data_IF_352859913426
#
_entry.id   IF_352859913426
#
_cell.length_a   1.000
_cell.length_b   1.000
_cell.length_c   1.000
_cell.angle_alpha   90.00
_cell.angle_beta   90.00
_cell.angle_gamma   90.00
#
_symmetry.space_group_name_H-M   'P 1'
#
loop_
_entity.id
_entity.type
_entity.pdbx_description
1 polymer ?
#
# COMPACT_ATOMS: atom_id res chain seq x y z
N UNK A 1 10.98 15.98 5.71
CA UNK A 1 11.48 14.47 5.65
C UNK A 1 12.85 13.63 5.93
N UNK A 2 12.64 13.16 7.01
CA UNK A 2 13.79 12.76 7.73
C UNK A 2 14.10 11.79 7.09
N UNK A 3 15.52 11.49 6.62
CA UNK A 3 16.00 10.30 5.53
C UNK A 3 15.88 8.94 6.37
N UNK A 4 15.42 8.10 5.48
CA UNK A 4 14.91 6.36 6.23
C UNK A 4 16.51 6.32 6.47
N UNK A 5 16.13 5.54 8.23
CA UNK A 5 17.66 5.32 8.59
C UNK A 5 17.81 3.76 8.00
N UNK A 6 19.02 3.24 7.04
CA UNK A 6 18.69 1.83 6.41
C UNK A 6 19.24 0.76 7.80
N UNK A 7 18.98 -0.36 7.68
CA UNK A 7 19.11 -1.57 8.82
C UNK A 7 20.48 -1.91 8.63
N UNK A 8 21.47 -1.27 7.22
CA UNK A 8 22.95 -1.97 7.01
C UNK A 8 22.65 -3.65 6.94
N UNK A 9 21.92 -3.49 5.71
CA UNK A 9 21.35 -4.79 5.07
C UNK A 9 21.12 -4.69 3.94
N UNK A 10 22.13 -5.13 3.14
CA UNK A 10 21.87 -5.15 1.58
C UNK A 10 20.75 -5.79 0.82
N UNK A 11 20.56 -6.83 1.62
CA UNK A 11 19.02 -7.56 0.92
C UNK A 11 17.38 -6.67 1.49
N UNK A 12 17.96 -5.68 2.29
CA UNK A 12 16.67 -5.03 3.04
C UNK A 12 16.54 -3.36 2.33
N UNK A 13 18.16 -3.25 2.74
CA UNK A 13 17.96 -1.84 1.69
C UNK A 13 17.84 -1.16 0.33
N UNK A 14 18.38 -2.63 -0.09
CA UNK A 14 18.40 -2.50 -1.68
C UNK A 14 16.76 -2.01 -2.42
N UNK A 15 15.84 -2.98 -1.28
CA UNK A 15 14.05 -2.84 -1.58
C UNK A 15 14.01 -1.34 -2.16
N UNK A 16 14.64 -0.96 -1.14
CA UNK A 16 14.26 0.90 -1.39
C UNK A 16 13.03 1.33 -0.50
N UNK A 17 12.34 0.23 0.59
CA UNK A 17 10.81 0.62 0.94
C UNK A 17 10.98 1.27 2.08
N UNK A 18 10.02 2.36 2.40
CA UNK A 18 10.06 3.26 3.81
C UNK A 18 9.99 2.06 5.35
N UNK A 19 11.25 2.43 5.80
CA UNK A 19 11.69 1.84 7.41
C UNK A 19 10.85 3.10 8.14
N UNK A 20 10.17 2.06 9.13
CA UNK A 20 9.43 3.20 10.07
C UNK A 20 9.92 2.50 11.46
N UNK A 21 9.37 2.87 12.24
CA UNK A 21 10.11 3.03 14.20
C UNK A 21 11.71 3.47 14.64
N UNK A 22 12.09 1.74 15.21
CA UNK A 22 12.98 1.94 16.21
C UNK A 22 14.28 1.04 15.21
N UNK A 23 14.43 1.45 13.65
CA UNK A 23 15.11 1.15 12.96
C UNK A 23 16.53 1.30 13.11
N UNK A 24 17.33 2.34 13.99
CA UNK A 24 18.81 2.68 14.39
C UNK A 24 19.05 1.49 15.47
N UNK A 25 18.12 1.10 16.41
CA UNK A 25 18.34 0.30 17.34
C UNK A 25 18.43 -1.32 17.08
N UNK A 26 17.42 -1.41 15.72
CA UNK A 26 17.17 -2.60 14.99
C UNK A 26 18.14 -3.40 14.36
N UNK A 27 19.49 -1.99 13.33
CA UNK A 27 20.37 -2.10 12.79
C UNK A 27 21.61 -2.33 13.80
N UNK A 28 21.26 -1.87 15.28
CA UNK A 28 22.83 -2.01 15.88
C UNK A 28 22.68 -3.59 16.64
N UNK A 29 21.18 -4.12 17.03
CA UNK A 29 21.32 -5.32 17.10
C UNK A 29 22.06 -6.25 16.37
N UNK A 30 21.10 -6.42 14.95
CA UNK A 30 21.93 -7.06 13.66
C UNK A 30 23.51 -6.84 13.99
N UNK A 31 24.02 -5.70 13.77
CA UNK A 31 25.60 -6.08 14.19
C UNK A 31 26.39 -6.22 15.39
N UNK A 32 25.52 -6.20 16.16
CA UNK A 32 25.98 -6.77 17.33
C UNK A 32 25.57 -8.47 17.49
N UNK A 33 25.15 -8.84 16.25
CA UNK A 33 24.74 -10.79 16.26
C UNK A 33 23.59 -10.94 17.35
N UNK A 34 22.77 -10.54 17.92
CA UNK A 34 21.84 -10.31 18.39
C UNK A 34 20.60 -11.06 17.98
N UNK A 35 19.72 -11.96 18.27
CA UNK A 35 19.13 -12.80 17.58
C UNK A 35 17.61 -11.71 17.34
N UNK A 36 17.34 -11.43 16.18
CA UNK A 36 16.46 -10.24 15.39
C UNK A 36 14.73 -11.24 14.81
N UNK A 37 13.93 -11.25 15.08
CA UNK A 37 12.80 -11.68 14.69
C UNK A 37 12.71 -11.20 13.10
N UNK A 38 12.55 -11.66 12.22
CA UNK A 38 11.96 -11.07 11.01
C UNK A 38 10.55 -11.71 10.70
N UNK A 39 9.38 -11.03 10.47
CA UNK A 39 8.21 -10.99 10.79
C UNK A 39 7.81 -10.49 9.10
N UNK A 40 8.34 -11.78 8.89
CA UNK A 40 7.32 -11.67 7.05
C UNK A 40 6.52 -12.70 6.52
N UNK A 41 5.04 -12.06 6.55
CA UNK A 41 3.89 -12.61 6.54
C UNK A 41 3.29 -13.10 5.23
N UNK A 42 4.36 -11.92 3.90
CA UNK A 42 4.07 -11.69 2.60
C UNK A 42 4.76 -12.42 1.76
N UNK A 43 6.63 -13.10 2.63
CA UNK A 43 7.36 -14.04 2.35
C UNK A 43 8.03 -13.16 1.38
N UNK A 44 7.71 -11.86 1.00
CA UNK A 44 8.52 -11.11 0.07
C UNK A 44 10.55 -10.64 0.70
N UNK A 45 10.81 -10.73 1.78
CA UNK A 45 11.88 -11.11 2.39
C UNK A 45 12.73 -12.08 1.47
N UNK A 46 13.78 -12.30 0.91
CA UNK A 46 14.35 -13.29 -0.24
C UNK A 46 16.04 -12.80 0.09
N UNK A 47 16.68 -13.64 -0.48
CA UNK A 47 18.26 -13.56 -0.33
C UNK A 47 19.21 -13.64 0.42
N UNK A 48 20.17 -13.63 1.16
CA UNK A 48 21.29 -13.71 1.94
C UNK A 48 21.37 -13.12 3.22
N UNK A 49 20.07 -13.62 4.47
CA UNK A 49 20.04 -12.70 5.33
C UNK A 49 21.20 -13.27 6.14
N UNK A 50 21.41 -12.82 7.30
CA UNK A 50 22.29 -12.92 8.41
C UNK A 50 21.80 -14.07 8.92
N UNK A 51 22.53 -14.59 9.66
CA UNK A 51 22.41 -15.74 10.49
C UNK A 51 21.47 -15.78 11.68
N UNK A 52 21.80 -14.18 12.16
CA UNK A 52 21.07 -13.79 13.54
C UNK A 52 19.26 -12.91 12.80
N UNK A 53 18.90 -13.29 12.03
CA UNK A 53 17.91 -12.30 11.18
C UNK A 53 16.92 -13.87 10.52
N UNK A 54 16.30 -14.21 11.73
CA UNK A 54 15.33 -15.75 11.29
C UNK A 54 14.18 -15.23 11.95
N UNK A 55 13.15 -16.05 11.46
CA UNK A 55 11.83 -16.27 12.00
C UNK A 55 11.52 -16.93 12.79
N UNK A 56 10.78 -16.34 13.74
CA UNK A 56 10.58 -17.06 15.17
C UNK A 56 11.57 -17.21 15.64
N UNK A 57 12.23 -15.91 16.15
CA UNK A 57 12.96 -16.07 16.81
C UNK A 57 13.09 -16.52 18.25
N UNK A 58 13.59 -17.11 18.37
CA UNK A 58 13.45 -16.99 20.64
C UNK A 58 14.34 -15.71 21.24
N UNK A 59 13.21 -15.36 22.00
CA UNK A 59 13.63 -14.37 23.06
C UNK A 59 14.74 -12.84 21.94
N UNK A 60 14.43 -12.44 20.88
CA UNK A 60 14.88 -11.69 20.24
C UNK A 60 14.69 -10.37 20.55
N UNK A 61 16.29 -9.80 20.89
CA UNK A 61 16.71 -8.34 21.26
C UNK A 61 15.77 -7.28 20.27
N UNK A 62 15.78 -7.69 19.11
CA UNK A 62 15.00 -6.93 17.86
C UNK A 62 13.44 -7.88 17.10
N UNK A 63 12.86 -6.97 16.08
CA UNK A 63 12.16 -7.28 15.12
C UNK A 63 12.01 -6.48 13.97
N UNK A 64 12.39 -7.08 12.98
CA UNK A 64 12.08 -6.72 11.60
C UNK A 64 10.43 -7.08 11.31
N UNK A 65 9.14 -6.21 11.20
CA UNK A 65 8.50 -6.53 10.58
C UNK A 65 7.90 -6.10 8.71
N UNK A 66 7.58 -6.80 8.09
CA UNK A 66 7.18 -6.30 6.78
C UNK A 66 5.33 -6.67 6.20
N UNK A 67 4.96 -5.27 6.41
CA UNK A 67 3.84 -5.33 6.22
C UNK A 67 3.50 -3.78 5.40
N UNK A 68 1.95 -4.02 5.30
CA UNK A 68 1.38 -2.60 4.53
C UNK A 68 0.29 -1.82 5.28
N UNK A 69 -0.04 -2.73 6.89
CA UNK A 69 -0.31 -1.89 7.94
C UNK A 69 0.48 -0.59 8.40
N UNK A 70 -0.85 -0.22 9.27
CA UNK A 70 0.38 1.67 9.68
C UNK A 70 1.29 1.04 10.89
N UNK A 71 2.17 1.69 10.29
CA UNK A 71 3.35 1.31 11.64
C UNK A 71 3.47 1.86 12.54
N UNK A 72 2.27 2.59 13.02
CA UNK A 72 2.13 2.80 14.37
C UNK A 72 1.54 1.84 14.87
N UNK A 73 0.75 1.16 14.65
CA UNK A 73 0.07 0.12 15.08
C UNK A 73 1.18 -1.19 15.64
N UNK A 74 2.15 -1.33 14.45
CA UNK A 74 3.25 -2.46 14.84
C UNK A 74 3.74 -1.76 16.21
N UNK A 75 4.29 -0.62 15.88
CA UNK A 75 5.73 0.04 16.78
C UNK A 75 5.00 0.03 18.84
N UNK A 76 3.26 0.31 18.19
CA UNK A 76 2.74 0.32 19.67
C UNK A 76 2.66 -0.52 20.80
N UNK A 77 2.68 -1.85 19.28
CA UNK A 77 2.40 -2.72 20.43
C UNK A 77 3.69 -3.53 20.27
N UNK A 78 4.96 -3.72 20.36
CA UNK A 78 5.93 -4.31 20.52
C UNK A 78 7.13 -3.52 22.03
N UNK A 79 7.20 -4.47 23.20
CA UNK A 79 7.91 -4.63 24.26
C UNK A 79 9.51 -4.20 23.62
N UNK A 80 10.00 -4.56 22.42
CA UNK A 80 11.05 -4.58 22.51
C UNK A 80 11.20 -3.66 20.78
N UNK A 81 12.99 -3.46 20.26
CA UNK A 81 12.84 -2.50 19.02
C UNK A 81 12.36 -3.22 17.42
N UNK A 82 11.32 -2.11 17.10
CA UNK A 82 11.15 -2.87 15.94
C UNK A 82 11.11 -1.79 14.96
N UNK A 83 11.49 -2.76 13.59
CA UNK A 83 11.78 -1.61 12.05
C UNK A 83 10.33 -2.43 11.80
N UNK A 84 9.92 -1.20 11.00
CA UNK A 84 9.21 -1.54 10.29
C UNK A 84 9.28 -1.53 8.49
N UNK A 85 9.03 -2.19 7.95
CA UNK A 85 9.42 -1.95 6.42
C UNK A 85 7.85 -2.50 5.59
N UNK A 86 7.94 -1.22 4.63
CA UNK A 86 6.26 -0.84 4.36
C UNK A 86 6.33 -1.44 2.36
N UNK A 87 6.54 -2.80 2.25
CA UNK A 87 6.32 -2.68 0.38
C UNK A 87 5.20 -1.73 0.07
N UNK A 88 5.43 -1.36 -1.10
CA UNK A 88 4.60 -0.71 -2.34
C UNK A 88 3.40 -2.00 -2.78
N UNK A 89 2.70 -2.58 -1.75
CA UNK A 89 1.30 -3.91 -2.24
C UNK A 89 -0.36 -3.32 -2.33
N UNK A 90 -0.22 -1.95 -2.54
CA UNK A 90 -1.63 -1.46 -2.73
C UNK A 90 -1.59 -0.83 -3.48
N UNK A 91 -2.87 -0.89 -4.50
CA UNK A 91 -3.49 0.09 -5.23
C UNK A 91 -4.67 1.08 -5.22
N UNK A 92 -4.67 1.45 -5.14
CA UNK A 92 -6.10 2.57 -5.08
C UNK A 92 -6.68 2.96 -6.12
N UNK A 93 -7.77 2.39 -6.26
CA UNK A 93 -9.13 2.95 -7.19
C UNK A 93 -9.72 3.80 -6.86
N UNK A 94 -9.81 4.76 -7.59
CA UNK A 94 -10.35 5.89 -7.18
C UNK A 94 -11.75 5.87 -9.05
N UNK A 95 -12.66 6.58 -8.25
CA UNK A 95 -13.92 7.24 -9.29
C UNK A 95 -14.05 8.53 -8.66
N UNK A 96 -14.17 9.53 -9.70
CA UNK A 96 -14.76 11.27 -9.46
C UNK A 96 -15.09 11.53 -9.73
N UNK A 97 -16.43 12.46 -9.41
CA UNK A 97 -17.39 13.09 -10.34
C UNK A 97 -16.29 14.52 -11.00
N UNK A 98 -16.53 15.66 -11.55
CA UNK A 98 -15.64 16.75 -12.01
C UNK A 98 -16.13 17.75 -10.77
N UNK A 99 -15.51 18.60 -10.23
CA UNK A 99 -15.45 19.36 -9.07
C UNK A 99 -15.04 18.62 -8.22
N UNK A 100 -14.40 17.66 -8.03
CA UNK A 100 -13.78 17.48 -6.87
C UNK A 100 -12.20 18.00 -6.58
N UNK A 101 -12.23 18.46 -5.40
CA UNK A 101 -10.95 18.64 -5.70
C UNK A 101 -10.15 18.03 -5.01
N UNK A 102 -8.63 17.49 -5.29
CA UNK A 102 -7.41 16.70 -5.02
C UNK A 102 -7.12 17.03 -3.15
N UNK A 103 -7.56 17.95 -2.45
CA UNK A 103 -7.26 17.67 -0.97
C UNK A 103 -9.03 17.07 -0.51
N UNK A 104 -9.79 17.11 -1.16
CA UNK A 104 -11.47 16.31 -0.90
C UNK A 104 -10.79 14.64 -0.78
N UNK A 105 -10.64 14.74 -2.67
CA UNK A 105 -10.15 13.10 -3.11
C UNK A 105 -8.94 12.35 -2.20
N UNK A 106 -7.51 13.46 -1.26
CA UNK A 106 -6.59 13.34 -0.66
C UNK A 106 -7.46 12.51 0.84
N UNK A 107 -8.31 13.51 1.63
CA UNK A 107 -9.37 13.04 2.75
C UNK A 107 -9.46 11.66 2.46
N UNK A 108 -10.39 11.34 1.37
CA UNK A 108 -11.31 10.68 1.16
C UNK A 108 -10.32 9.32 0.88
N UNK A 109 -9.36 9.15 0.66
CA UNK A 109 -8.63 8.11 0.26
C UNK A 109 -7.50 8.03 1.87
N UNK A 110 -7.26 8.79 2.38
CA UNK A 110 -6.41 8.90 4.25
C UNK A 110 -7.34 7.96 4.85
N UNK A 111 -8.90 8.55 5.34
CA UNK A 111 -9.89 8.13 5.98
C UNK A 111 -9.80 6.51 5.47
N UNK A 112 -9.98 6.04 3.96
CA UNK A 112 -10.24 5.06 3.99
C UNK A 112 -9.55 4.00 4.51
N UNK A 113 -8.30 4.63 3.95
CA UNK A 113 -7.09 3.53 4.66
C UNK A 113 -6.49 3.63 6.19
N UNK A 114 -7.03 5.10 6.60
CA UNK A 114 -6.63 4.92 8.61
C UNK A 114 -7.93 3.88 8.92
N UNK A 115 -9.26 4.13 8.30
CA UNK A 115 -10.30 3.14 8.60
C UNK A 115 -10.17 1.58 8.78
N UNK A 116 -8.73 1.54 7.66
CA UNK A 116 -8.53 -0.28 7.45
C UNK A 116 -7.42 -0.88 8.13
N UNK A 117 -6.66 0.13 8.69
CA UNK A 117 -5.67 -0.14 9.17
C UNK A 117 -4.39 0.04 8.88
N UNK A 118 -4.79 0.71 7.21
CA UNK A 118 -3.46 0.32 6.42
C UNK A 118 -2.73 1.80 5.90
N UNK A 119 -1.24 1.67 5.61
CA UNK A 119 -0.37 2.47 5.66
C UNK A 119 -0.64 3.30 4.13
N UNK A 120 -0.59 4.36 4.09
CA UNK A 120 0.02 5.29 2.62
C UNK A 120 1.44 4.78 1.86
N UNK A 121 1.83 5.21 2.54
CA UNK A 121 3.23 4.29 2.25
C UNK A 121 3.27 2.83 1.57
N UNK A 122 2.43 2.04 1.49
CA UNK A 122 2.34 0.71 0.72
C UNK A 122 1.83 1.30 -0.48
N UNK A 123 0.88 2.27 -0.77
CA UNK A 123 0.59 2.64 -1.64
C UNK A 123 1.81 2.32 -3.16
N UNK A 124 0.94 1.29 -4.47
CA UNK A 124 2.19 0.96 -5.37
C UNK A 124 1.45 2.05 -6.84
N UNK A 125 0.33 2.14 -6.37
CA UNK A 125 -0.64 2.77 -7.81
C UNK A 125 -1.42 3.44 -7.01
N UNK A 126 -2.21 4.54 -7.80
CA UNK A 126 -3.73 4.77 -7.98
C UNK A 126 -4.01 4.09 -9.54
N UNK A 127 -5.37 3.71 -9.47
CA UNK A 127 -6.16 3.10 -10.89
C UNK A 127 -7.54 3.74 -11.04
N UNK A 128 -7.39 4.31 -12.22
CA UNK A 128 -9.22 4.71 -12.73
C UNK A 128 -9.59 4.69 -13.68
N UNK A 129 -10.18 5.00 -14.75
CA UNK A 129 -11.12 5.06 -16.08
C UNK A 129 -10.22 6.11 -17.07
N UNK A 130 -9.75 5.66 -18.22
CA UNK A 130 -8.57 6.39 -18.69
C UNK A 130 -9.01 7.73 -19.33
N UNK A 131 -10.65 7.99 -19.31
CA UNK A 131 -11.04 9.27 -19.19
C UNK A 131 -10.97 10.41 -18.20
N UNK A 132 -10.27 9.63 -16.63
CA UNK A 132 -9.96 10.91 -15.97
C UNK A 132 -8.38 10.47 -15.23
N UNK A 133 -7.98 9.61 -15.99
CA UNK A 133 -6.43 9.72 -15.97
C UNK A 133 -5.55 11.11 -15.72
N UNK A 134 -5.77 11.72 -17.15
CA UNK A 134 -5.73 13.25 -16.76
C UNK A 134 -6.40 14.36 -16.20
N UNK A 135 -7.18 13.90 -15.50
CA UNK A 135 -7.73 14.71 -14.69
C UNK A 135 -6.67 15.65 -13.35
N UNK A 136 -6.36 16.75 -13.44
CA UNK A 136 -5.94 17.58 -12.69
C UNK A 136 -5.81 17.26 -11.18
N UNK A 137 -6.69 16.95 -10.82
CA UNK A 137 -7.35 16.32 -9.37
C UNK A 137 -6.39 15.32 -8.96
N UNK A 138 -7.00 14.26 -10.15
CA UNK A 138 -6.04 12.25 -10.11
C UNK A 138 -4.44 12.68 -10.13
N UNK A 139 -4.28 13.31 -10.79
CA UNK A 139 -2.57 14.13 -11.20
C UNK A 139 -1.87 14.38 -10.08
N UNK A 140 -2.58 15.20 -9.01
CA UNK A 140 -2.08 16.26 -8.25
C UNK A 140 -2.46 15.24 -7.24
N UNK A 141 -3.35 14.87 -6.88
CA UNK A 141 -3.17 13.35 -5.66
C UNK A 141 -2.25 12.73 -5.62
N UNK A 142 -1.65 12.12 -6.90
CA UNK A 142 -0.92 10.63 -7.34
C UNK A 142 0.58 11.41 -6.71
N UNK A 143 1.01 12.43 -7.42
CA UNK A 143 1.98 13.41 -7.05
C UNK A 143 2.39 13.77 -5.84
N UNK A 144 1.45 14.05 -4.84
CA UNK A 144 1.73 14.28 -3.36
C UNK A 144 1.52 12.85 -3.04
N UNK A 145 1.44 11.39 -3.60
CA UNK A 145 1.90 10.23 -2.94
C UNK A 145 3.29 9.55 -3.56
N UNK A 146 3.70 10.20 -4.92
CA UNK A 146 4.83 9.75 -5.52
C UNK A 146 4.68 8.35 -6.17
N UNK A 147 3.09 8.22 -6.66
CA UNK A 147 2.24 6.84 -7.32
C UNK A 147 2.43 7.34 -8.58
N UNK A 148 2.16 6.12 -9.48
CA UNK A 148 2.17 6.49 -11.09
C UNK A 148 0.38 6.17 -11.02
N UNK A 149 0.05 7.19 -12.00
CA UNK A 149 -1.48 6.83 -12.27
C UNK A 149 -1.17 5.71 -12.74
N UNK A 150 -2.70 4.53 -13.17
CA UNK A 150 -3.03 3.64 -13.92
C UNK A 150 -4.36 3.70 -14.33
N UNK A 151 -4.39 4.73 -16.06
CA UNK A 151 -5.44 4.45 -16.74
C UNK A 151 -5.82 3.35 -17.36
N UNK A 152 -7.01 2.86 -17.29
CA UNK A 152 -7.46 1.83 -17.48
C UNK A 152 -8.73 1.94 -18.96
N UNK A 153 -8.91 1.22 -19.96
CA UNK A 153 -9.99 1.56 -20.73
C UNK A 153 -11.57 0.89 -20.09
N UNK A 154 -12.76 1.55 -20.54
CA UNK A 154 -13.59 1.00 -19.96
C UNK A 154 -14.15 0.09 -19.71
N UNK A 155 -14.21 -0.15 -21.37
CA UNK A 155 -13.70 -2.15 -21.96
C UNK A 155 -13.42 -2.98 -20.83
N UNK A 156 -12.31 -2.87 -20.54
CA UNK A 156 -10.52 -3.54 -19.49
C UNK A 156 -11.81 -3.49 -18.04
N UNK A 157 -12.31 -2.41 -17.90
CA UNK A 157 -12.93 -1.94 -16.24
C UNK A 157 -14.65 -2.95 -16.41
N UNK A 158 -15.02 -2.75 -17.47
CA UNK A 158 -16.61 -3.35 -17.32
C UNK A 158 -16.57 -5.32 -17.52
N UNK A 159 -15.43 -5.72 -18.04
CA UNK A 159 -15.00 -7.07 -17.95
C UNK A 159 -14.64 -7.18 -16.80
N UNK A 160 -14.56 -6.93 -15.38
CA UNK A 160 -14.31 -7.46 -14.07
C UNK A 160 -15.56 -7.60 -13.49
N UNK A 161 -15.29 -9.05 -12.85
CA UNK A 161 -16.38 -9.10 -11.99
C UNK A 161 -16.60 -8.17 -10.15
N UNK A 162 -17.44 -7.33 -10.35
CA UNK A 162 -16.82 -6.41 -9.13
C UNK A 162 -17.95 -6.69 -7.91
N UNK A 163 -17.33 -7.07 -6.82
CA UNK A 163 -18.25 -7.63 -5.78
C UNK A 163 -20.02 -6.20 -5.75
N UNK A 164 -19.42 -4.90 -5.31
CA UNK A 164 -20.66 -3.67 -5.66
C UNK A 164 -20.61 -3.24 -6.98
N UNK A 165 -21.46 -3.65 -7.82
CA UNK A 165 -22.41 -3.21 -8.87
C UNK A 165 -22.73 -2.11 -8.60
N UNK A 166 -23.03 -1.07 -9.35
CA UNK A 166 -23.67 0.03 -9.70
C UNK A 166 -24.55 0.46 -10.65
N UNK A 167 -25.94 0.32 -10.76
CA UNK A 167 -26.40 0.64 -12.72
C UNK A 167 -26.23 1.64 -13.01
N UNK A 168 -25.82 2.70 -11.58
CA UNK A 168 -26.03 4.55 -12.85
C UNK A 168 -24.76 4.67 -12.99
N UNK A 169 -24.05 3.67 -12.93
CA UNK A 169 -22.20 4.14 -13.06
C UNK A 169 -21.89 3.20 -14.57
N UNK A 170 -23.11 2.05 -14.59
CA UNK A 170 -22.85 1.33 -16.28
C UNK A 170 -23.20 2.45 -17.60
N UNK A 171 -24.43 3.34 -17.25
CA UNK A 171 -25.06 3.91 -17.99
C UNK A 171 -24.33 5.50 -18.59
N UNK A 172 -23.05 5.97 -17.63
CA UNK A 172 -22.39 6.99 -17.84
C UNK A 172 -21.40 7.28 -18.31
N UNK A 173 -20.52 5.68 -17.87
CA UNK A 173 -19.19 5.45 -18.46
C UNK A 173 -19.03 3.92 -18.68
N UNK A 174 -19.70 3.15 -18.76
CA UNK A 174 -19.51 1.54 -19.28
C UNK A 174 -18.97 0.81 -18.40
N UNK A 175 -19.11 1.07 -17.04
CA UNK A 175 -18.52 0.00 -16.29
C UNK A 175 -19.64 0.14 -15.17
N UNK A 176 -19.68 -1.27 -14.32
CA UNK A 176 -20.65 -1.06 -12.88
C UNK A 176 -19.47 -0.63 -11.89
N UNK A 177 -18.41 -0.05 -11.81
CA UNK A 177 -17.68 0.14 -10.07
C UNK A 177 -16.36 0.76 -10.90
N UNK A 178 -16.60 1.68 -11.34
CA UNK A 178 -14.54 2.27 -11.64
C UNK A 178 -14.13 1.87 -11.18
N UNK A 179 -14.16 2.19 -9.52
CA UNK A 179 -13.29 1.73 -8.53
C UNK A 179 -12.84 0.99 -8.44
N UNK A 180 -13.81 -0.16 -7.45
CA UNK A 180 -13.19 -2.12 -7.46
C UNK A 180 -12.78 -2.47 -8.73
N UNK A 181 -13.53 -1.94 -9.85
CA UNK A 181 -12.72 -2.56 -11.37
C UNK A 181 -11.72 -1.91 -11.88
N UNK A 182 -10.85 -0.80 -11.29
CA UNK A 182 -10.01 -0.34 -11.70
C UNK A 182 -8.70 -1.28 -11.06
N UNK A 183 -8.85 -1.51 -9.44
CA UNK A 183 -8.27 -2.61 -8.15
C UNK A 183 -7.72 -4.11 -9.39
N UNK A 184 -9.39 -4.27 -9.59
CA UNK A 184 -9.68 -5.36 -9.92
C UNK A 184 -8.23 -6.03 -11.52
N UNK A 185 -8.70 -4.93 -12.37
CA UNK A 185 -7.96 -5.19 -13.25
C UNK A 185 -6.71 -4.77 -13.48
N UNK A 186 -5.99 -4.35 -12.42
CA UNK A 186 -4.42 -3.99 -11.82
C UNK A 186 -4.17 -5.62 -11.37
N UNK A 187 -4.69 -6.55 -11.39
CA UNK A 187 -4.50 -7.94 -10.61
C UNK A 187 -4.77 -7.80 -9.60
N UNK A 188 -4.65 -6.89 -8.68
CA UNK A 188 -5.14 -6.47 -7.06
C UNK A 188 -6.14 -7.23 -6.91
N UNK A 189 -6.13 -8.49 -5.59
CA UNK A 189 -7.22 -8.40 -4.60
C UNK A 189 -7.83 -7.59 -3.87
N UNK A 190 -8.88 -7.05 -4.03
CA UNK A 190 -10.25 -6.49 -3.28
C UNK A 190 -9.84 -6.34 -1.81
N UNK A 191 -9.27 -5.82 -0.96
CA UNK A 191 -9.13 -5.76 0.53
C UNK A 191 -9.73 -4.64 1.13
N UNK A 192 -10.33 -3.29 0.40
CA UNK A 192 -11.69 -2.55 0.69
C UNK A 192 -12.28 -2.45 -0.55
N UNK A 193 -13.48 -2.78 0.03
CA UNK A 193 -14.89 -2.63 -1.22
C UNK A 193 -14.55 -1.53 -1.14
N UNK A 194 -15.79 -1.11 -2.91
CA UNK A 194 -16.19 0.23 -2.54
C UNK A 194 -16.78 0.63 -1.37
N UNK A 195 -16.14 2.62 -0.96
CA UNK A 195 -16.68 3.26 -0.05
C UNK A 195 -16.84 4.33 -1.17
N UNK A 196 -18.22 5.22 -0.74
CA UNK A 196 -18.39 6.77 -1.19
C UNK A 196 -18.43 7.21 -0.75
N UNK A 197 -18.04 8.55 -0.78
CA UNK A 197 -17.89 9.74 0.14
C UNK A 197 -18.40 11.08 -0.99
N UNK A 198 -19.75 11.76 -0.81
CA UNK A 198 -20.05 13.12 -1.44
C UNK A 198 -19.84 12.42 -2.98
N UNK A 199 -19.22 13.06 -4.05
CA UNK A 199 -18.80 13.09 -5.53
C UNK A 199 -17.86 11.84 -6.00
N UNK A 200 -16.72 11.17 -5.08
CA UNK A 200 -15.59 10.65 -4.88
C UNK A 200 -16.39 8.88 -4.25
N UNK A 201 -15.17 7.82 -4.97
CA UNK A 201 -15.25 6.50 -4.89
C UNK A 201 -13.87 6.43 -4.55
N UNK A 202 -14.00 5.49 -3.35
CA UNK A 202 -12.62 4.32 -3.44
C UNK A 202 -12.68 3.12 -3.65
N UNK A 203 -11.73 2.49 -3.46
CA UNK A 203 -12.06 0.68 -3.78
C UNK A 203 -10.25 0.85 -3.43
N UNK A 204 -9.63 -0.19 -2.74
CA UNK A 204 -8.30 -0.70 -2.66
C UNK A 204 -8.62 -2.65 -2.21
N UNK A 205 -7.11 -2.36 -3.30
CA UNK A 205 -6.81 -4.12 -3.56
C UNK A 205 -5.27 -4.01 -3.03
N UNK A 206 -4.86 -5.51 -2.83
CA UNK A 206 -3.50 -5.59 -2.30
C UNK A 206 -2.91 -6.40 -3.60
N UNK A 207 -1.99 -6.23 -4.31
CA UNK A 207 -1.12 -6.54 -5.06
C UNK A 207 -0.81 -8.27 -4.52
N UNK A 208 -0.25 -9.54 -5.53
CA UNK A 208 0.20 -10.32 -4.85
C UNK A 208 1.96 -10.20 -4.68
N UNK A 209 2.46 -10.96 -3.71
CA UNK A 209 4.23 -10.75 -3.66
C UNK A 209 4.70 -10.89 -4.92
N UNK A 210 3.90 -11.72 -5.51
CA UNK A 210 4.92 -12.08 -6.82
C UNK A 210 5.39 -10.66 -7.86
N UNK A 211 4.04 -9.47 -7.58
CA UNK A 211 4.29 -8.38 -8.31
C UNK A 211 4.89 -7.23 -8.18
N UNK A 212 6.02 -7.71 -6.60
CA UNK A 212 6.74 -6.31 -6.53
C UNK A 212 8.26 -6.65 -6.49
N UNK A 213 8.02 -7.56 -7.60
CA UNK A 213 9.76 -7.61 -8.06
C UNK A 213 9.79 -6.80 -9.29
#
# INVERSE_FOLDING_TARGET
MSTPTPLGLPALDDLAWPISGRAAEVAAALRSRQPVDLDDPMGVVGGDLPENLVRAAEAPAARVVVTDMDPALVVGMSPIPVAVLTPPTLVVGVGLRDGVDAATLRGHVDRVLADNLLAAAALAALATVDGKADDPQVQAFADGLGVPVRALPAETLDAQAVPTPSDVVADAVGTRSVAEAAVLACGARLVVPKHVSGSSTVAVGRLAPEELS
#
